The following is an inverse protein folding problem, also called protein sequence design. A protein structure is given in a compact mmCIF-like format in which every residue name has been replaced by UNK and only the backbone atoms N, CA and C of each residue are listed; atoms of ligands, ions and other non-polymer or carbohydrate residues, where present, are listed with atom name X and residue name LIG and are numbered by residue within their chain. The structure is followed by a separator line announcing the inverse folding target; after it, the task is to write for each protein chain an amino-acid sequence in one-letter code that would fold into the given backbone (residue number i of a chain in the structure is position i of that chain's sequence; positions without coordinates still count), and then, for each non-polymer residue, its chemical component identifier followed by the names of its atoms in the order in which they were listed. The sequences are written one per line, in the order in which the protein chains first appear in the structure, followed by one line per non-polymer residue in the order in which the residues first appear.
data_IF_781760480125
#
_entry.id   IF_781760480125
#
_cell.length_a   1.000
_cell.length_b   1.000
_cell.length_c   1.000
_cell.angle_alpha   90.00
_cell.angle_beta   90.00
_cell.angle_gamma   90.00
#
_symmetry.space_group_name_H-M   'P 1'
#
loop_
_entity.id
_entity.type
_entity.pdbx_description
1 polymer ?
#
# COMPACT_ATOMS: atom_id res chain seq x y z
N UNK A 1 6.75 -20.36 -3.61
CA UNK A 1 8.09 -18.90 -4.30
C UNK A 1 7.00 -18.01 -3.77
N UNK A 2 7.81 -17.42 -2.53
CA UNK A 2 7.25 -16.04 -2.40
C UNK A 2 8.03 -15.14 -3.27
N UNK A 3 7.89 -13.64 -3.66
CA UNK A 3 8.33 -13.01 -4.29
C UNK A 3 8.36 -11.15 -3.18
N UNK A 4 8.92 -10.49 -3.66
CA UNK A 4 9.87 -9.57 -2.32
C UNK A 4 11.11 -8.96 -2.88
N UNK A 5 11.24 -8.08 -1.60
CA UNK A 5 12.49 -7.14 -1.77
C UNK A 5 12.87 -7.68 -1.03
N UNK A 6 14.59 -7.70 -0.34
CA UNK A 6 15.24 -8.16 0.56
C UNK A 6 16.60 -7.01 0.65
N UNK A 7 16.19 -6.23 1.69
CA UNK A 7 17.32 -5.51 2.44
C UNK A 7 17.76 -4.47 1.08
N UNK A 8 16.58 -4.01 0.33
CA UNK A 8 16.53 -3.28 -0.71
C UNK A 8 16.88 -1.89 -0.72
N UNK A 9 18.03 -1.43 -0.87
CA UNK A 9 18.26 0.13 -0.99
C UNK A 9 18.24 0.85 -2.47
N UNK A 10 17.54 1.73 -2.36
CA UNK A 10 17.17 2.80 -3.74
C UNK A 10 17.81 4.05 -3.62
N UNK A 11 18.83 4.60 -4.27
CA UNK A 11 19.02 6.14 -4.34
C UNK A 11 18.77 6.88 -5.43
N UNK A 12 18.28 8.00 -5.51
CA UNK A 12 17.92 8.55 -6.63
C UNK A 12 18.25 10.51 -6.07
N UNK A 13 19.35 10.35 -6.98
CA UNK A 13 20.39 11.72 -6.81
C UNK A 13 21.00 11.51 -5.67
N UNK A 14 20.79 12.21 -4.91
CA UNK A 14 21.70 12.11 -3.19
C UNK A 14 20.52 11.87 -2.20
N UNK A 15 19.51 11.54 -2.56
CA UNK A 15 18.40 10.75 -1.82
C UNK A 15 18.44 9.73 -1.74
N UNK A 16 18.24 9.44 -0.51
CA UNK A 16 17.94 7.55 -0.49
C UNK A 16 16.51 7.15 -0.34
N UNK A 17 15.97 7.08 -1.68
CA UNK A 17 14.34 6.33 -1.49
C UNK A 17 13.88 5.23 -0.79
N UNK A 18 14.85 4.83 -0.16
CA UNK A 18 14.90 3.10 0.65
C UNK A 18 16.18 2.88 1.18
N UNK A 19 16.13 2.21 2.14
CA UNK A 19 17.48 2.30 2.78
C UNK A 19 16.96 0.60 3.35
N UNK A 20 17.58 -0.73 2.96
CA UNK A 20 17.74 -1.73 3.28
C UNK A 20 16.41 -2.81 3.68
N UNK A 21 15.32 -2.16 2.96
CA UNK A 21 14.06 -2.42 2.73
C UNK A 21 13.30 -3.61 2.40
N UNK A 22 12.75 -4.50 3.33
CA UNK A 22 12.52 -6.10 3.14
C UNK A 22 10.83 -6.18 2.58
N UNK A 23 10.26 -6.43 1.57
CA UNK A 23 8.80 -6.31 1.65
C UNK A 23 8.89 -7.77 1.08
N UNK A 24 8.23 -8.73 1.94
CA UNK A 24 7.58 -10.08 1.75
C UNK A 24 6.39 -10.52 0.79
N UNK A 25 6.05 -10.76 -0.15
CA UNK A 25 4.88 -10.90 -0.91
C UNK A 25 4.40 -12.43 -1.27
N UNK A 26 3.49 -12.91 -0.10
CA UNK A 26 3.29 -14.24 -0.63
C UNK A 26 1.45 -14.55 -1.46
N UNK A 27 1.62 -15.68 -1.96
CA UNK A 27 0.19 -15.86 -2.57
C UNK A 27 -0.58 -16.27 -1.11
N UNK A 28 -0.40 -16.16 -0.84
CA UNK A 28 -1.37 -16.50 0.64
C UNK A 28 -2.72 -15.54 1.09
N UNK A 29 -2.12 -14.01 0.19
CA UNK A 29 -3.11 -13.19 0.84
C UNK A 29 -2.41 -11.79 0.28
N UNK A 30 -2.92 -10.93 0.93
CA UNK A 30 -2.32 -9.13 0.84
C UNK A 30 -1.38 -8.86 1.21
N UNK A 31 -0.03 -8.08 1.09
CA UNK A 31 0.51 -7.57 1.68
C UNK A 31 0.32 -6.30 1.45
N UNK A 32 0.74 -5.14 2.48
CA UNK A 32 0.09 -3.57 2.33
C UNK A 32 1.27 -2.95 2.84
N UNK A 33 2.02 -2.30 1.80
CA UNK A 33 2.88 -1.25 2.20
C UNK A 33 1.99 0.15 2.64
N UNK A 34 2.22 0.38 3.63
CA UNK A 34 1.66 1.30 4.42
C UNK A 34 2.68 2.57 4.93
N UNK A 35 2.51 3.96 4.56
CA UNK A 35 2.93 4.61 4.73
C UNK A 35 2.81 6.38 4.77
N UNK A 36 3.33 7.47 4.90
CA UNK A 36 3.20 8.79 4.82
C UNK A 36 3.53 9.11 3.02
N UNK A 37 3.33 10.04 2.77
CA UNK A 37 3.23 11.08 1.18
C UNK A 37 5.05 10.93 1.25
N UNK A 38 5.32 10.10 0.29
CA UNK A 38 7.25 10.47 0.24
C UNK A 38 7.97 8.99 1.22
N UNK A 39 7.59 8.13 1.71
CA UNK A 39 7.66 7.20 2.61
C UNK A 39 8.56 6.39 1.95
N UNK A 40 8.26 6.12 0.62
CA UNK A 40 8.93 5.13 -0.40
C UNK A 40 8.21 3.84 -1.14
N UNK A 41 6.18 3.96 -0.25
CA UNK A 41 5.49 3.03 -1.37
C UNK A 41 5.57 2.74 -2.82
N UNK A 42 5.61 3.71 -2.81
CA UNK A 42 5.43 3.43 -4.92
C UNK A 42 7.15 2.92 -5.25
N UNK A 43 7.93 3.89 -4.74
CA UNK A 43 9.20 3.16 -5.11
C UNK A 43 9.59 1.50 -4.62
N UNK A 44 8.86 1.33 -3.51
CA UNK A 44 8.85 -0.17 -3.29
C UNK A 44 8.23 -1.29 -4.62
N UNK A 45 7.19 -1.00 -5.15
CA UNK A 45 6.19 -1.40 -6.13
C UNK A 45 7.13 -1.23 -7.45
N UNK A 46 7.36 -0.10 -7.68
CA UNK A 46 8.74 0.67 -8.96
C UNK A 46 9.59 -0.83 -9.09
N UNK A 47 10.39 -1.15 -8.09
CA UNK A 47 11.39 -1.92 -7.92
C UNK A 47 10.80 -2.93 -7.80
N UNK A 48 9.97 -3.78 -7.36
CA UNK A 48 9.23 -4.90 -7.94
C UNK A 48 8.49 -5.38 -9.08
N UNK A 49 7.98 -4.03 -9.80
CA UNK A 49 7.49 -4.19 -11.15
C UNK A 49 8.59 -4.41 -11.74
N UNK A 50 10.13 -3.75 -11.65
CA UNK A 50 11.25 -3.77 -12.39
C UNK A 50 11.27 -3.08 -13.12
N UNK A 51 10.23 -1.82 -12.72
CA UNK A 51 10.74 -0.34 -13.29
C UNK A 51 11.75 0.75 -13.17
N UNK A 52 11.64 -0.16 -11.61
CA UNK A 52 13.01 0.72 -11.32
C UNK A 52 14.57 -0.40 -10.41
N UNK A 53 15.46 -0.06 -11.04
CA UNK A 53 16.89 -1.03 -10.75
C UNK A 53 17.04 -0.29 -9.12
N UNK A 54 17.05 -1.38 -8.07
CA UNK A 54 17.80 -1.27 -6.94
C UNK A 54 19.45 -1.00 -6.90
N UNK A 55 19.98 0.09 -5.88
CA UNK A 55 21.10 0.02 -5.86
C UNK A 55 21.85 -1.01 -5.11
N UNK A 56 21.40 -1.44 -4.18
CA UNK A 56 21.93 -2.79 -3.96
C UNK A 56 20.73 -3.48 -3.27
N UNK A 57 20.83 -4.53 -2.46
CA UNK A 57 19.78 -5.46 -2.12
C UNK A 57 19.23 -6.60 -3.35
N UNK A 58 18.24 -7.52 -3.30
CA UNK A 58 18.37 -8.32 -3.88
C UNK A 58 16.62 -8.03 -4.30
N UNK A 59 16.19 -8.26 -5.31
CA UNK A 59 14.35 -8.18 -6.26
C UNK A 59 14.29 -9.91 -6.31
N UNK A 60 13.08 -10.50 -5.92
CA UNK A 60 12.49 -11.57 -6.08
C UNK A 60 10.89 -11.53 -6.68
N UNK A 61 10.88 -11.75 -7.69
CA UNK A 61 10.02 -11.46 -9.34
C UNK A 61 9.99 -12.53 -10.50
N UNK A 62 8.30 -12.26 -10.85
CA UNK A 62 8.87 -13.26 -11.81
C UNK A 62 9.18 -12.35 -13.01
N UNK A 63 8.42 -12.93 -14.13
CA UNK A 63 8.84 -12.20 -15.64
C UNK A 63 8.03 -11.01 -15.84
N UNK A 64 8.36 -10.39 -16.59
CA UNK A 64 7.22 -8.62 -16.65
C UNK A 64 6.35 -9.10 -17.21
N UNK A 65 6.16 -10.15 -18.02
CA UNK A 65 4.44 -10.53 -18.38
C UNK A 65 3.38 -11.02 -17.94
N UNK A 66 4.12 -11.46 -16.48
CA UNK A 66 3.36 -12.25 -15.57
C UNK A 66 3.49 -11.24 -13.93
N UNK A 67 3.93 -9.82 -14.28
CA UNK A 67 3.00 -8.70 -13.28
C UNK A 67 2.30 -7.98 -13.81
N UNK A 68 1.06 -7.82 -12.95
CA UNK A 68 0.43 -6.66 -12.86
C UNK A 68 0.29 -5.65 -12.22
N UNK A 69 0.45 -4.65 -13.32
CA UNK A 69 0.75 -3.44 -12.46
C UNK A 69 -0.11 -1.83 -12.70
N UNK A 70 -0.69 -1.69 -11.55
CA UNK A 70 -1.25 -0.04 -11.66
C UNK A 70 -1.00 0.80 -10.87
N UNK A 71 0.01 1.78 -11.91
CA UNK A 71 0.41 2.69 -11.05
C UNK A 71 -0.28 3.81 -10.16
N UNK A 72 0.01 5.15 -9.25
CA UNK A 72 -0.72 5.61 -8.44
C UNK A 72 -1.40 6.33 -9.15
N UNK A 73 -1.35 6.85 -10.96
CA UNK A 73 -2.37 7.68 -11.81
C UNK A 73 -3.29 6.44 -12.10
N UNK A 74 -4.27 7.16 -13.07
CA UNK A 74 -5.52 6.08 -13.78
C UNK A 74 -4.71 4.53 -14.44
N UNK A 75 -3.84 5.02 -14.68
CA UNK A 75 -3.24 4.04 -15.77
C UNK A 75 -4.30 3.17 -17.03
N UNK A 76 -4.88 4.29 -17.10
CA UNK A 76 -5.82 3.92 -18.42
C UNK A 76 -5.93 4.93 -19.83
N UNK A 77 -6.61 4.66 -20.89
CA UNK A 77 -6.35 5.62 -21.82
C UNK A 77 -7.80 6.13 -21.76
N UNK A 78 -8.05 7.67 -21.70
CA UNK A 78 -8.76 8.61 -21.34
C UNK A 78 -9.62 8.43 -22.67
N UNK A 79 -9.46 8.19 -23.55
CA UNK A 79 -9.65 9.01 -25.23
C UNK A 79 -10.37 7.25 -25.93
N UNK A 80 -10.19 6.05 -25.47
CA UNK A 80 -10.50 4.87 -25.35
C UNK A 80 -11.75 4.62 -24.37
N UNK A 81 -12.52 3.93 -25.00
CA UNK A 81 -13.83 3.50 -24.56
C UNK A 81 -13.12 1.92 -23.08
N UNK A 82 -13.68 1.88 -21.96
CA UNK A 82 -14.09 0.78 -21.57
C UNK A 82 -13.65 -0.09 -22.22
N UNK A 83 -14.10 -1.07 -22.61
CA UNK A 83 -13.85 -1.79 -23.87
C UNK A 83 -12.20 -1.92 -24.66
N UNK A 84 -12.01 -0.88 -25.98
CA UNK A 84 -11.18 -0.66 -25.77
C UNK A 84 -9.53 -0.69 -25.09
N UNK A 85 -9.92 -0.52 -23.87
CA UNK A 85 -8.77 -0.52 -22.61
C UNK A 85 -8.18 -1.94 -22.29
N UNK A 86 -9.68 -2.87 -22.25
CA UNK A 86 -9.04 -4.06 -21.89
C UNK A 86 -8.67 -4.81 -23.44
N UNK A 87 -9.07 -4.06 -24.79
CA UNK A 87 -8.32 -4.57 -25.84
C UNK A 87 -6.96 -4.32 -26.12
N UNK A 88 -6.84 -2.98 -25.86
CA UNK A 88 -5.40 -2.81 -25.70
C UNK A 88 -4.33 -3.57 -24.82
N UNK A 89 -4.76 -3.86 -23.40
CA UNK A 89 -4.06 -4.86 -22.98
C UNK A 89 -3.91 -6.10 -23.24
N UNK A 90 -4.86 -6.62 -23.65
CA UNK A 90 -5.11 -8.01 -23.90
C UNK A 90 -3.99 -7.77 -25.48
N UNK A 91 -4.11 -6.81 -26.36
CA UNK A 91 -3.21 -6.70 -27.41
C UNK A 91 -1.75 -6.88 -26.88
N UNK A 92 -1.52 -5.88 -25.98
CA UNK A 92 -0.40 -5.58 -25.28
C UNK A 92 0.73 -6.89 -24.92
N UNK A 93 -0.20 -7.70 -24.44
CA UNK A 93 -0.01 -9.08 -23.28
C UNK A 93 0.21 -10.19 -24.37
N UNK A 94 -0.26 -9.55 -25.49
CA UNK A 94 -0.31 -10.67 -26.55
C UNK A 94 -1.46 -12.13 -26.49
N UNK A 95 -2.09 -11.54 -25.83
CA UNK A 95 -3.39 -12.32 -25.68
C UNK A 95 -4.45 -12.95 -26.78
N UNK A 96 -4.42 -14.48 -27.10
CA UNK A 96 -5.11 -14.37 -28.32
C UNK A 96 -6.39 -15.41 -27.72
N UNK A 97 -7.19 -15.67 -28.45
CA UNK A 97 -8.59 -16.57 -28.65
C UNK A 97 -9.66 -16.42 -27.58
N UNK A 98 -10.28 -16.94 -27.57
CA UNK A 98 -11.72 -16.56 -26.94
C UNK A 98 -11.29 -16.45 -25.10
N UNK A 99 -10.72 -16.87 -24.46
CA UNK A 99 -10.56 -17.20 -23.11
C UNK A 99 -9.88 -15.79 -22.53
N UNK A 100 -9.71 -15.12 -23.02
CA UNK A 100 -9.08 -13.59 -22.67
C UNK A 100 -10.38 -12.94 -22.36
N UNK A 101 -11.36 -12.93 -23.94
CA UNK A 101 -12.20 -12.16 -23.86
C UNK A 101 -13.38 -12.92 -22.61
N UNK A 102 -13.42 -13.93 -22.30
CA UNK A 102 -14.59 -14.49 -21.14
C UNK A 102 -13.93 -14.03 -19.80
N UNK A 103 -12.77 -13.71 -20.05
CA UNK A 103 -12.22 -13.13 -18.62
C UNK A 103 -11.91 -11.72 -18.68
N UNK A 104 -12.05 -11.04 -19.73
CA UNK A 104 -12.45 -9.76 -19.91
C UNK A 104 -14.25 -9.80 -19.24
N UNK A 105 -14.96 -10.21 -19.81
CA UNK A 105 -16.22 -9.87 -19.48
C UNK A 105 -16.36 -10.21 -18.01
N UNK A 106 -16.15 -11.47 -17.50
CA UNK A 106 -15.90 -11.92 -16.57
C UNK A 106 -15.57 -10.96 -14.87
N UNK A 107 -14.49 -9.93 -15.30
CA UNK A 107 -13.90 -8.99 -15.16
C UNK A 107 -15.19 -7.45 -14.85
N UNK A 108 -15.56 -7.62 -15.96
CA UNK A 108 -16.41 -6.07 -16.34
C UNK A 108 -17.59 -6.74 -15.29
N UNK A 109 -18.00 -7.85 -14.89
CA UNK A 109 -19.00 -7.93 -14.24
C UNK A 109 -18.96 -7.87 -13.14
N UNK A 110 -17.85 -8.46 -12.50
CA UNK A 110 -17.47 -8.29 -10.84
C UNK A 110 -16.69 -6.65 -10.53
N UNK A 111 -16.32 -5.88 -11.47
CA UNK A 111 -16.28 -4.34 -11.46
C UNK A 111 -17.73 -3.77 -11.58
N UNK A 112 -18.73 -4.34 -12.17
CA UNK A 112 -19.98 -3.42 -12.20
C UNK A 112 -20.00 -2.63 -13.57
N UNK A 113 -18.76 -2.64 -14.31
CA UNK A 113 -18.04 -1.94 -15.27
C UNK A 113 -19.35 -2.19 -16.94
N UNK A 114 -19.46 -3.66 -16.61
CA UNK A 114 -20.37 -4.03 -18.14
C UNK A 114 -21.43 -2.64 -18.91
N UNK A 115 -22.33 -2.53 -17.87
CA UNK A 115 -23.23 -1.14 -18.68
C UNK A 115 -22.63 0.06 -19.16
N UNK A 116 -21.49 0.16 -18.90
CA UNK A 116 -20.15 1.36 -19.05
C UNK A 116 -19.10 1.00 -20.21
N UNK A 117 -19.83 -0.16 -20.80
CA UNK A 117 -18.60 -0.92 -21.68
C UNK A 117 -18.16 0.07 -23.04
N UNK A 118 -19.02 0.51 -23.41
CA UNK A 118 -18.86 1.31 -24.41
C UNK A 118 -18.35 3.17 -24.41
N UNK A 119 -18.40 2.91 -22.84
CA UNK A 119 -18.26 4.88 -22.54
C UNK A 119 -16.51 5.03 -22.58
N UNK A 120 -16.22 6.29 -22.95
CA UNK A 120 -14.07 6.60 -22.55
C UNK A 120 -14.55 6.49 -21.30
N UNK A 121 -13.07 6.06 -21.33
CA UNK A 121 -12.41 6.07 -20.17
C UNK A 121 -12.56 7.20 -18.67
N UNK A 122 -12.18 8.59 -20.10
CA UNK A 122 -12.53 9.67 -19.34
C UNK A 122 -13.75 10.48 -18.58
N UNK A 123 -14.54 9.18 -19.03
CA UNK A 123 -16.58 10.15 -18.67
C UNK A 123 -16.66 9.16 -17.58
N UNK A 124 -15.74 7.97 -16.82
CA UNK A 124 -16.00 7.38 -15.91
C UNK A 124 -15.35 8.34 -14.96
N UNK A 125 -16.62 7.54 -13.44
CA UNK A 125 -16.12 8.55 -11.75
C UNK A 125 -14.37 7.68 -11.60
N UNK A 126 -13.79 8.67 -10.76
CA UNK A 126 -12.35 7.91 -10.28
C UNK A 126 -12.32 6.71 -9.62
N UNK A 127 -13.53 6.43 -9.20
CA UNK A 127 -14.00 4.60 -9.04
C UNK A 127 -13.66 4.06 -9.57
N UNK A 128 -14.76 4.37 -10.77
CA UNK A 128 -14.92 3.90 -12.10
C UNK A 128 -13.29 2.83 -12.66
N UNK A 129 -12.74 4.49 -13.17
CA UNK A 129 -11.53 4.43 -13.41
C UNK A 129 -10.72 3.78 -12.62
N UNK A 130 -10.56 3.90 -11.57
CA UNK A 130 -10.04 2.83 -10.74
C UNK A 130 -10.08 1.02 -10.78
N UNK A 131 -11.87 0.42 -10.80
CA UNK A 131 -11.68 -0.48 -11.09
C UNK A 131 -11.27 -1.15 -12.49
N UNK A 132 -11.67 -0.08 -13.68
CA UNK A 132 -10.99 -0.61 -14.92
C UNK A 132 -9.70 -0.92 -14.93
N UNK A 133 -8.45 0.36 -14.27
CA UNK A 133 -7.17 -0.35 -13.80
C UNK A 133 -6.86 -1.37 -13.58
N UNK A 134 -7.31 -1.64 -12.47
CA UNK A 134 -7.28 -3.57 -12.26
C UNK A 134 -7.72 -4.30 -12.73
N UNK A 135 -8.81 -4.23 -13.11
CA UNK A 135 -9.32 -5.19 -14.62
C UNK A 135 -8.63 -5.62 -15.16
N UNK A 136 -8.06 -4.45 -16.03
CA UNK A 136 -6.92 -4.16 -16.91
C UNK A 136 -5.39 -5.37 -16.87
N UNK A 137 -5.33 -4.97 -15.30
CA UNK A 137 -4.35 -5.69 -14.78
C UNK A 137 -4.25 -6.84 -14.68
N UNK A 138 -5.30 -7.62 -14.42
CA UNK A 138 -5.90 -9.09 -14.19
C UNK A 138 -5.89 -9.56 -15.20
N UNK A 139 -6.21 -8.86 -16.81
CA UNK A 139 -6.91 -9.89 -17.45
C UNK A 139 -6.10 -10.68 -18.14
N UNK A 140 -4.35 -10.65 -17.41
CA UNK A 140 -3.51 -11.39 -18.25
C UNK A 140 -2.84 -12.56 -17.11
N UNK A 141 -4.16 -12.94 -16.20
CA UNK A 141 -3.73 -13.40 -15.40
C UNK A 141 -2.03 -13.82 -14.30
N UNK A 142 -1.99 -12.76 -13.87
CA UNK A 142 -0.48 -11.98 -13.67
C UNK A 142 -0.49 -13.38 -12.28
N UNK A 143 1.19 -13.86 -11.89
CA UNK A 143 1.25 -14.39 -10.17
C UNK A 143 1.40 -13.36 -9.53
N UNK A 144 1.86 -11.81 -9.99
CA UNK A 144 2.02 -11.03 -9.00
C UNK A 144 1.42 -9.69 -9.41
N UNK A 145 0.34 -9.35 -8.15
CA UNK A 145 -0.42 -8.22 -8.49
C UNK A 145 0.27 -6.80 -7.75
N UNK A 146 0.40 -5.57 -8.37
CA UNK A 146 1.04 -4.61 -7.52
C UNK A 146 0.25 -3.40 -8.02
N UNK A 147 0.22 -2.78 -6.67
CA UNK A 147 -1.07 -2.10 -6.90
C UNK A 147 -0.94 -0.44 -5.59
N UNK A 148 -0.56 0.51 -6.86
CA UNK A 148 -0.03 1.53 -6.04
C UNK A 148 -1.18 2.88 -5.64
N UNK A 149 -1.80 2.67 -4.32
CA UNK A 149 -2.62 3.82 -3.98
C UNK A 149 -3.67 3.52 -4.63
N UNK A 150 -4.65 2.28 -4.81
CA UNK A 150 -5.63 1.87 -6.00
C UNK A 150 -6.83 2.59 -5.02
N UNK A 151 -6.64 2.82 -3.95
CA UNK A 151 -8.04 3.58 -3.64
C UNK A 151 -7.99 4.77 -3.60
N UNK A 152 -6.98 5.43 -3.28
CA UNK A 152 -6.79 7.24 -2.74
C UNK A 152 -8.36 8.02 -3.78
N UNK A 153 -8.75 8.64 -3.12
CA UNK A 153 -9.56 9.23 -3.75
C UNK A 153 -10.51 9.24 -4.52
N UNK A 154 -11.35 7.60 -3.92
CA UNK A 154 -12.15 6.72 -4.40
C UNK A 154 -13.62 6.92 -3.32
N UNK A 155 -14.24 6.85 -3.49
CA UNK A 155 -15.55 6.66 -2.89
C UNK A 155 -15.57 5.24 -1.83
N UNK A 156 -16.77 5.52 -0.63
CA UNK A 156 -16.38 4.46 0.25
C UNK A 156 -16.79 3.00 -0.43
N UNK A 157 -17.65 3.11 -0.96
CA UNK A 157 -18.60 1.59 -1.64
C UNK A 157 -17.54 1.43 -2.62
N UNK A 158 -17.03 2.51 -3.95
CA UNK A 158 -16.01 1.93 -4.73
C UNK A 158 -14.50 1.40 -4.24
N UNK A 159 -14.49 1.61 -3.36
CA UNK A 159 -13.31 0.99 -2.00
C UNK A 159 -13.33 -0.12 -1.82
N UNK A 160 -14.45 -0.47 -0.83
CA UNK A 160 -15.27 -2.19 -0.23
C UNK A 160 -15.18 -2.59 -2.01
N UNK A 161 -15.41 -2.43 -3.22
CA UNK A 161 -15.78 -2.93 -4.56
C UNK A 161 -14.55 -3.42 -4.77
N UNK A 162 -13.26 -2.79 -4.57
CA UNK A 162 -12.02 -2.69 -5.01
C UNK A 162 -11.24 -3.53 -4.10
N UNK A 163 -11.40 -3.32 -2.79
CA UNK A 163 -10.98 -4.45 -2.17
C UNK A 163 -11.44 -6.01 -1.92
N UNK A 164 -12.46 -5.90 -2.35
CA UNK A 164 -13.13 -7.06 -3.25
C UNK A 164 -12.34 -8.09 -4.06
N UNK A 165 -11.94 -7.07 -5.00
CA UNK A 165 -11.49 -7.86 -6.30
C UNK A 165 -10.27 -8.57 -5.97
N UNK A 166 -9.86 -7.18 -5.03
CA UNK A 166 -8.41 -7.57 -4.66
C UNK A 166 -7.89 -8.29 -3.95
N UNK A 167 -8.91 -9.18 -3.35
CA UNK A 167 -9.11 -9.93 -2.14
C UNK A 167 -9.45 -11.36 -3.06
N UNK A 168 -10.38 -11.27 -4.10
CA UNK A 168 -10.88 -12.63 -4.73
C UNK A 168 -9.09 -12.69 -6.04
N UNK A 169 -8.59 -12.05 -6.04
CA UNK A 169 -7.59 -12.12 -6.79
C UNK A 169 -6.38 -12.93 -6.00
N UNK A 170 -6.02 -12.25 -4.57
CA UNK A 170 -5.45 -13.13 -3.86
C UNK A 170 -5.72 -14.54 -3.41
N UNK A 171 -7.18 -14.70 -3.31
CA UNK A 171 -7.66 -15.87 -3.03
C UNK A 171 -7.46 -17.01 -4.12
N UNK A 172 -7.37 -16.39 -5.39
CA UNK A 172 -7.19 -17.49 -6.92
C UNK A 172 -5.70 -17.46 -6.83
N UNK A 173 -4.94 -16.94 -6.01
CA UNK A 173 -3.21 -17.63 -5.56
C UNK A 173 -2.93 -16.42 -6.43
N UNK A 174 -3.02 -15.40 -6.75
CA UNK A 174 -1.86 -14.44 -7.17
C UNK A 174 -1.71 -13.53 -5.77
N UNK A 175 -0.15 -13.33 -5.83
CA UNK A 175 0.47 -12.76 -5.12
C UNK A 175 0.52 -11.55 -5.23
N UNK A 176 0.01 -10.54 -3.81
CA UNK A 176 -0.81 -9.23 -4.18
C UNK A 176 -0.11 -8.13 -3.48
N UNK A 177 0.41 -7.52 -3.76
CA UNK A 177 0.92 -6.11 -3.10
C UNK A 177 0.34 -4.67 -3.00
N UNK A 178 -0.04 -3.95 -2.05
CA UNK A 178 -0.61 -2.78 -2.22
C UNK A 178 0.24 -2.17 -1.39
N UNK A 179 0.18 -0.83 -2.19
CA UNK A 179 0.36 0.95 -0.94
C UNK A 179 -0.79 1.36 -0.91
N UNK A 180 -0.27 2.03 0.55
CA UNK A 180 -1.59 2.54 0.64
C UNK A 180 -1.38 3.82 2.06
N UNK A 181 -1.83 5.00 2.55
CA UNK A 181 -1.58 6.15 3.24
C UNK A 181 -2.98 5.54 4.00
N UNK A 182 -3.34 4.19 4.26
CA UNK A 182 -4.83 4.40 5.02
C UNK A 182 -4.49 2.92 5.65
N UNK A 183 -4.21 3.54 7.20
CA UNK A 183 -4.10 2.46 7.97
C UNK A 183 -5.16 1.27 8.43
N UNK A 184 -6.60 1.49 8.21
CA UNK A 184 -7.77 0.72 7.86
C UNK A 184 -7.58 -0.18 7.00
N UNK A 185 -7.07 0.06 5.87
CA UNK A 185 -6.54 -0.58 4.53
C UNK A 185 -5.83 -2.12 5.50
N UNK A 186 -4.29 -1.68 5.81
CA UNK A 186 -3.33 -1.94 5.93
C UNK A 186 -4.02 -3.34 7.25
N UNK A 187 -4.99 -3.13 7.94
CA UNK A 187 -5.52 -3.72 9.03
C UNK A 187 -6.61 -5.29 8.52
N UNK A 188 -6.73 -5.10 7.19
CA UNK A 188 -7.23 -6.38 6.33
C UNK A 188 -5.89 -7.03 5.43
N UNK A 189 -4.73 -6.97 6.20
CA UNK A 189 -3.87 -7.36 5.11
C UNK A 189 -2.65 -8.65 5.77
N UNK A 190 -2.88 -9.71 4.85
CA UNK A 190 -1.32 -10.94 5.94
C UNK A 190 -0.67 -10.46 6.57
N UNK A 191 -0.06 -9.44 5.41
CA UNK A 191 1.80 -8.79 6.24
C UNK A 191 1.20 -7.27 5.43
N UNK A 192 1.92 -6.44 7.11
CA UNK A 192 1.57 -5.09 6.29
C UNK A 192 3.58 -4.74 6.81
N UNK A 193 3.90 -3.94 5.86
CA UNK A 193 5.32 -2.58 5.79
C UNK A 193 4.65 -1.73 6.15
N UNK A 194 5.51 -1.51 7.18
CA UNK A 194 5.47 0.05 7.25
C UNK A 194 6.75 1.06 7.42
N UNK A 195 6.52 1.95 6.56
CA UNK A 195 7.45 2.63 5.65
C UNK A 195 7.43 4.20 6.46
N UNK A 196 8.72 5.00 6.99
CA UNK A 196 8.84 5.91 7.55
C UNK A 196 10.16 6.19 6.45
N UNK A 197 10.09 7.72 6.41
CA UNK A 197 11.47 8.09 5.49
C UNK A 197 12.51 6.93 4.75
N UNK A 198 11.79 6.09 3.57
CA UNK A 198 12.45 5.32 3.24
C UNK A 198 12.96 3.91 3.73
N UNK A 199 12.38 3.93 5.36
CA UNK A 199 13.11 2.86 6.24
C UNK A 199 11.86 1.94 6.74
N UNK A 200 12.11 0.57 6.92
CA UNK A 200 10.97 -0.31 7.46
C UNK A 200 10.81 -0.03 8.85
N UNK A 201 9.69 0.27 9.41
CA UNK A 201 9.41 1.29 10.84
C UNK A 201 8.91 -0.03 11.26
N UNK A 202 7.37 -0.74 10.73
CA UNK A 202 7.18 -1.85 11.62
C UNK A 202 6.84 -3.02 10.36
N UNK A 203 7.07 -4.31 10.64
CA UNK A 203 6.66 -5.58 9.44
C UNK A 203 6.21 -6.73 10.23
N UNK A 204 4.98 -6.97 9.93
CA UNK A 204 4.54 -8.21 10.60
C UNK A 204 2.95 -8.38 9.99
N UNK A 205 2.40 -9.64 11.01
CA UNK A 205 0.71 -9.39 10.45
C UNK A 205 -0.06 -8.05 11.44
N UNK A 206 -0.86 -7.84 11.15
CA UNK A 206 -1.50 -6.47 12.16
C UNK A 206 -1.47 -7.21 13.30
N UNK A 207 -1.51 -8.37 14.61
CA UNK A 207 -1.55 -9.10 15.49
C UNK A 207 0.21 -8.59 15.95
N UNK A 208 0.73 -8.80 15.27
CA UNK A 208 2.00 -9.26 15.37
C UNK A 208 2.55 -7.65 15.75
N UNK A 209 2.06 -6.42 15.18
CA UNK A 209 2.53 -5.02 14.88
C UNK A 209 1.75 -4.42 16.04
N UNK A 210 0.26 -5.14 16.74
CA UNK A 210 0.18 -4.53 17.43
C UNK A 210 0.58 -5.28 18.73
N UNK A 211 1.30 -6.65 19.27
CA UNK A 211 1.62 -6.78 20.11
C UNK A 211 2.87 -6.23 20.30
N UNK A 212 3.58 -5.93 19.27
CA UNK A 212 5.07 -5.38 19.27
C UNK A 212 4.89 -3.83 19.89
N UNK A 213 3.29 -3.27 20.16
CA UNK A 213 3.51 -2.32 20.54
C UNK A 213 4.53 -1.69 21.77
N UNK A 214 5.85 -0.66 22.09
CA UNK A 214 6.22 -0.22 22.89
C UNK A 214 5.56 0.64 23.48
N UNK A 215 5.77 0.50 25.05
CA UNK A 215 5.83 1.63 26.11
C UNK A 215 4.27 1.49 26.53
N UNK A 216 3.52 2.67 26.89
CA UNK A 216 1.94 2.79 27.28
C UNK A 216 1.48 3.73 26.16
N UNK A 217 0.47 3.53 26.40
CA UNK A 217 -0.83 4.57 26.02
C UNK A 217 -1.93 4.78 26.82
N UNK A 218 -2.10 6.53 26.69
CA UNK A 218 -3.31 6.61 27.24
C UNK A 218 -4.06 7.67 26.67
N UNK A 219 -5.21 7.70 27.47
CA UNK A 219 -6.18 8.86 26.61
C UNK A 219 -5.97 10.11 27.63
N UNK A 220 -6.47 11.47 26.86
CA UNK A 220 -7.00 12.58 27.36
C UNK A 220 -7.85 13.41 26.89
N UNK A 221 -8.81 14.07 27.91
CA UNK A 221 -9.50 15.26 27.05
C UNK A 221 -8.82 16.03 26.93
N UNK A 222 -9.52 17.16 26.17
CA UNK A 222 -9.24 18.61 26.08
C UNK A 222 -8.81 19.20 24.30
N UNK A 223 -8.59 20.68 24.34
CA UNK A 223 -8.65 21.08 22.93
C UNK A 223 -6.95 21.26 22.52
N UNK A 224 -6.12 21.54 23.14
CA UNK A 224 -4.68 21.43 23.04
C UNK A 224 -3.75 19.80 23.37
N UNK A 225 -2.74 19.86 22.21
CA UNK A 225 -1.88 18.53 22.14
C UNK A 225 -1.00 18.49 23.36
N UNK A 226 -1.65 17.72 24.49
CA UNK A 226 -0.97 17.68 25.49
C UNK A 226 0.48 17.50 25.90
N UNK A 227 0.85 16.39 24.65
CA UNK A 227 2.30 16.17 24.55
C UNK A 227 2.87 16.10 23.08
N UNK A 228 4.12 15.97 22.89
CA UNK A 228 5.02 16.20 21.93
C UNK A 228 4.83 14.16 21.05
N UNK A 229 4.60 13.62 21.57
CA UNK A 229 3.86 12.48 21.47
C UNK A 229 2.59 11.84 21.65
N UNK A 230 1.53 12.61 20.53
CA UNK A 230 -0.41 12.42 20.85
C UNK A 230 -0.51 13.24 19.84
N UNK A 231 -1.74 12.16 19.47
CA UNK A 231 -2.32 12.65 18.16
C UNK A 231 -4.04 12.88 18.58
N UNK A 232 -5.11 13.18 18.06
CA UNK A 232 -6.53 13.51 18.03
C UNK A 232 -6.85 12.67 17.52
N UNK A 233 -7.71 11.80 18.19
CA UNK A 233 -8.54 10.65 18.05
C UNK A 233 -10.25 11.30 18.57
N UNK A 234 -11.05 11.03 17.17
CA UNK A 234 -12.53 11.99 17.52
C UNK A 234 -11.60 13.31 18.73
N UNK A 235 -13.02 13.05 19.33
CA UNK A 235 -13.21 14.01 20.63
C UNK A 235 -11.46 14.01 21.86
N UNK A 236 -10.74 13.05 21.89
CA UNK A 236 -9.87 12.78 22.69
C UNK A 236 -8.40 12.69 21.46
N UNK A 237 -7.21 12.84 23.24
CA UNK A 237 -5.53 13.03 22.62
C UNK A 237 -5.56 11.28 23.01
N UNK A 238 -4.56 10.67 22.09
CA UNK A 238 -3.87 9.53 22.70
C UNK A 238 -2.37 10.25 22.34
N UNK A 239 -1.98 9.48 23.47
CA UNK A 239 -0.77 9.84 24.30
C UNK A 239 0.12 8.58 24.35
N UNK A 240 1.23 8.51 23.90
CA UNK A 240 2.16 7.45 23.82
C UNK A 240 3.32 7.57 24.21
N UNK A 241 3.93 6.83 25.69
CA UNK A 241 5.26 7.00 26.73
C UNK A 241 5.88 5.70 26.10
N UNK A 242 6.72 5.82 25.17
CA UNK A 242 7.71 4.57 24.80
C UNK A 242 8.44 4.17 26.05
N UNK A 243 8.80 4.70 26.71
CA UNK A 243 9.70 5.00 27.98
C UNK A 243 8.84 5.57 29.21
N UNK A 244 9.10 4.82 30.73
CA UNK A 244 8.36 5.83 31.66
C UNK A 244 6.58 5.66 32.00
N UNK A 245 6.27 6.96 32.68
CA UNK A 245 5.00 7.27 33.09
C UNK A 245 4.28 7.96 32.39
N UNK A 246 2.79 7.68 31.93
CA UNK A 246 1.74 8.45 31.20
C UNK A 246 1.93 9.83 31.83
N UNK A 247 2.09 10.47 31.36
CA UNK A 247 2.07 12.12 31.61
C UNK A 247 0.33 12.39 32.54
N UNK A 248 0.90 13.07 33.55
CA UNK A 248 -0.43 13.57 34.82
C UNK A 248 -1.63 13.86 33.93
N UNK A 249 -3.12 13.00 34.21
CA UNK A 249 -3.92 12.95 33.69
C UNK A 249 -4.35 12.18 32.19
N UNK A 250 -3.45 11.78 32.45
CA UNK A 250 -3.76 10.71 31.32
C UNK A 250 -4.22 9.29 31.94
N UNK A 251 -5.47 8.65 31.28
CA UNK A 251 -6.52 7.23 31.13
C UNK A 251 -5.83 6.41 30.85
N UNK A 252 -5.15 5.37 31.34
CA UNK A 252 -4.36 4.36 30.48
C UNK A 252 -5.41 3.99 30.28
N UNK A 253 -4.92 3.51 28.38
CA UNK A 253 -5.85 2.77 27.35
C UNK A 253 -4.71 1.73 26.57
N UNK A 254 -5.78 0.71 25.99
CA UNK A 254 -5.27 -0.48 25.10
C UNK A 254 -4.98 0.35 23.97
N UNK A 255 -3.82 -0.36 23.45
CA UNK A 255 -3.75 0.05 22.19
C UNK A 255 -4.64 -0.59 21.28
N UNK A 256 -4.64 -0.02 20.28
CA UNK A 256 -5.11 -0.73 18.99
C UNK A 256 -4.57 -0.79 17.78
N UNK A 257 -4.41 -1.74 16.38
CA UNK A 257 -3.70 -1.52 15.43
C UNK A 257 -3.50 0.03 14.64
N UNK A 258 -4.33 0.77 14.84
CA UNK A 258 -4.19 1.85 14.42
C UNK A 258 -3.60 2.77 15.67
N UNK A 259 -3.20 2.67 16.78
CA UNK A 259 -2.20 3.54 17.55
C UNK A 259 -1.19 2.58 17.74
N UNK A 260 -0.88 1.68 17.00
CA UNK A 260 0.49 0.67 16.58
C UNK A 260 1.11 1.33 16.11
N UNK A 261 0.49 1.64 14.52
CA UNK A 261 0.94 2.11 13.11
C UNK A 261 1.49 3.35 13.62
N UNK A 262 0.50 4.16 14.18
CA UNK A 262 0.91 5.72 14.64
C UNK A 262 2.43 5.71 15.47
N UNK A 263 2.29 5.20 16.70
CA UNK A 263 3.47 4.76 17.51
C UNK A 263 4.86 4.15 16.85
N UNK A 264 4.68 3.48 15.58
CA UNK A 264 5.67 2.84 14.97
C UNK A 264 6.40 3.79 14.03
N UNK A 265 5.24 5.02 13.15
CA UNK A 265 5.46 6.41 12.78
C UNK A 265 6.45 7.08 13.29
N UNK A 266 6.36 7.63 14.60
CA UNK A 266 6.64 8.44 15.18
C UNK A 266 8.17 7.95 15.49
N UNK A 267 8.36 6.59 16.32
CA UNK A 267 9.57 6.42 16.67
C UNK A 267 10.52 6.42 15.47
N UNK A 268 10.18 5.92 14.53
CA UNK A 268 10.88 5.78 13.21
C UNK A 268 11.67 7.50 12.81
N UNK A 269 10.01 8.34 13.23
CA UNK A 269 10.61 10.19 12.72
C UNK A 269 11.48 10.37 14.14
N UNK A 270 11.75 10.05 14.86
CA UNK A 270 12.35 10.47 16.18
C UNK A 270 13.88 10.17 15.84
N UNK A 271 13.46 8.85 15.28
CA UNK A 271 14.99 8.51 14.82
C UNK A 271 15.70 8.80 13.52
N UNK A 272 15.20 9.19 12.61
CA UNK A 272 15.52 10.22 11.83
C UNK A 272 16.12 11.54 12.05
N UNK A 273 15.17 12.01 13.08
CA UNK A 273 15.56 13.70 13.47
C UNK A 273 17.28 13.20 14.22
N UNK A 274 17.13 12.62 15.13
CA UNK A 274 18.35 12.30 15.88
C UNK A 274 19.72 11.84 15.50
N UNK A 275 19.69 10.95 14.20
CA UNK A 275 20.46 10.84 13.58
C UNK A 275 21.08 11.95 12.53
N UNK A 276 20.22 12.91 12.46
CA UNK A 276 20.66 14.46 11.61
C UNK A 276 20.93 15.32 12.19
N UNK A 277 21.65 15.30 13.25
CA UNK A 277 22.28 16.18 14.34
C UNK A 277 23.68 15.86 14.08
N UNK A 278 24.28 17.27 13.42
CA UNK A 278 25.57 17.73 13.37
C UNK A 278 26.30 16.92 14.57
N UNK A 279 27.51 16.06 14.42
CA UNK A 279 28.37 16.20 15.71
C UNK A 279 29.13 17.91 16.18
N UNK A 280 28.69 18.33 17.39
CA UNK A 280 28.95 19.20 17.89
C UNK A 280 30.37 18.76 18.18
N UNK A 281 31.49 19.02 16.76
CA UNK A 281 32.77 19.85 16.91
C UNK A 281 33.05 20.18 18.35
N UNK A 282 33.49 19.32 19.04
CA UNK A 282 34.39 20.16 20.21
C UNK A 282 35.85 21.02 20.40
#
# INVERSE_FOLDING_TARGET
MSWGLREVTVTRGHTEALAGVTVPVDRAGVTVVVGGDGAGKSTCLQVLAGLLKPSLGTVLRPQKERIGYVPATAGLYADLTVQENLDFSASAYRLAGRAWWQRAMALLEQTGLGPARHRLGGQLSGGMQRKLAVAMSLLHAPVLLLLDEPTTGVDPVSRAELWRLISAAAADGTAVAVSTTYVNEAARAAVVVLLEAGKTAASGTPAQILDGFPGRLGVMDGAERPAPLSWRRGVTWRVWAPEGALPAGARPAAPDFEDAVVAAALAGQRAALAGQRPGREG
#
